data_IF_622741531254
#
_entry.id   IF_622741531254
#
_cell.length_a   1.000
_cell.length_b   1.000
_cell.length_c   1.000
_cell.angle_alpha   90.00
_cell.angle_beta   90.00
_cell.angle_gamma   90.00
#
_symmetry.space_group_name_H-M   'P 1'
#
loop_
_entity.id
_entity.type
_entity.pdbx_description
1 polymer ?
#
# COMPACT_ATOMS: atom_id res chain seq x y z
N UNK A 1 67.29 25.20 9.55
CA UNK A 1 65.42 25.14 9.18
C UNK A 1 65.23 23.89 8.68
N UNK A 2 64.11 23.36 9.45
CA UNK A 2 63.21 21.41 9.06
C UNK A 2 62.18 22.06 10.28
N UNK A 3 61.26 22.70 9.89
CA UNK A 3 60.05 22.62 10.70
C UNK A 3 59.07 21.40 10.12
N UNK A 4 59.15 20.01 11.26
CA UNK A 4 57.86 19.16 10.97
C UNK A 4 56.67 19.46 11.04
N UNK A 5 55.79 19.43 10.41
CA UNK A 5 54.39 20.07 10.81
C UNK A 5 53.57 18.47 11.08
N UNK A 6 53.50 18.47 12.28
CA UNK A 6 52.43 17.06 12.39
C UNK A 6 51.16 17.62 12.24
N UNK A 7 50.26 16.76 11.03
CA UNK A 7 48.79 17.60 10.99
C UNK A 7 48.16 16.02 12.01
N UNK A 8 47.59 16.36 12.72
CA UNK A 8 46.62 15.50 13.58
C UNK A 8 45.30 15.48 12.59
N UNK A 9 45.17 13.78 11.98
CA UNK A 9 43.83 13.59 11.41
C UNK A 9 42.82 13.45 11.75
N UNK A 10 41.90 14.56 12.50
CA UNK A 10 40.77 13.69 13.70
C UNK A 10 39.59 13.18 12.66
N UNK A 11 39.89 12.14 12.66
CA UNK A 11 38.50 11.14 11.66
C UNK A 11 37.14 11.13 12.60
N UNK A 12 36.32 12.24 11.86
CA UNK A 12 34.82 12.13 12.93
C UNK A 12 34.30 10.90 12.38
N UNK A 13 34.13 10.24 13.13
CA UNK A 13 32.97 9.14 13.47
C UNK A 13 31.72 9.67 13.11
N UNK A 14 30.87 10.16 11.97
CA UNK A 14 29.34 10.76 12.32
C UNK A 14 28.76 9.60 12.25
N UNK A 15 28.39 9.09 13.28
CA UNK A 15 27.29 8.23 13.76
C UNK A 15 25.81 8.73 12.74
N UNK A 16 26.11 7.97 11.97
CA UNK A 16 25.30 7.57 11.36
C UNK A 16 23.91 7.81 11.85
N UNK A 17 22.68 8.72 11.98
CA UNK A 17 21.64 8.94 13.31
C UNK A 17 20.46 8.02 11.91
N UNK A 18 20.31 6.89 12.12
CA UNK A 18 19.28 6.07 11.34
C UNK A 18 17.97 7.02 11.82
N UNK A 19 17.29 8.08 11.43
CA UNK A 19 15.95 8.56 11.40
C UNK A 19 15.29 6.94 10.76
N UNK A 20 14.64 6.31 11.69
CA UNK A 20 13.73 5.25 11.91
C UNK A 20 12.77 5.67 10.44
N UNK A 21 13.12 4.88 9.62
CA UNK A 21 12.46 5.55 8.75
C UNK A 21 11.20 4.92 8.51
N UNK A 22 10.17 6.14 8.32
CA UNK A 22 8.46 6.34 8.66
C UNK A 22 8.31 5.07 7.84
N UNK A 23 7.44 4.58 7.75
CA UNK A 23 6.69 3.22 7.11
C UNK A 23 6.34 3.82 5.65
N UNK A 24 6.42 3.10 4.57
CA UNK A 24 6.24 3.07 3.22
C UNK A 24 4.28 2.95 3.83
N UNK A 25 3.48 3.99 3.18
CA UNK A 25 2.41 4.07 2.56
C UNK A 25 1.60 4.00 0.74
N UNK A 26 0.35 3.44 0.90
CA UNK A 26 -0.10 3.19 -0.24
C UNK A 26 -1.67 3.26 -0.10
N UNK A 27 -2.05 2.19 -1.54
CA UNK A 27 -3.24 1.61 -1.93
C UNK A 27 -3.00 0.54 -2.26
N UNK A 28 -3.91 -0.46 -1.42
CA UNK A 28 -4.12 -2.28 -1.98
C UNK A 28 -5.14 -2.11 -2.55
N UNK A 29 -4.86 -2.59 -4.06
CA UNK A 29 -5.90 -2.82 -5.17
C UNK A 29 -5.97 -4.47 -5.13
N UNK A 30 -7.11 -4.68 -5.62
CA UNK A 30 -7.44 -6.32 -5.47
C UNK A 30 -8.51 -6.30 -6.40
N UNK A 31 -8.23 -6.03 -7.48
CA UNK A 31 -9.92 -5.63 -8.59
C UNK A 31 -9.78 -6.78 -9.29
N UNK A 32 -10.79 -7.53 -9.46
CA UNK A 32 -11.25 -8.85 -10.51
C UNK A 32 -10.83 -8.20 -11.04
N UNK A 33 -10.36 -8.88 -12.67
CA UNK A 33 -10.45 -8.62 -13.99
C UNK A 33 -11.66 -9.64 -14.76
N UNK A 34 -12.67 -8.72 -15.71
CA UNK A 34 -13.47 -9.32 -15.92
C UNK A 34 -13.29 -9.68 -17.47
N UNK A 35 -13.99 -11.46 -17.94
CA UNK A 35 -13.70 -11.48 -19.49
C UNK A 35 -14.92 -11.51 -19.85
N UNK A 36 -15.01 -12.18 -20.79
CA UNK A 36 -16.07 -12.39 -22.04
C UNK A 36 -17.04 -12.98 -20.61
N UNK A 37 -18.96 -12.93 -20.63
CA UNK A 37 -19.33 -13.47 -20.08
C UNK A 37 -19.56 -12.81 -18.69
N UNK A 38 -18.69 -11.61 -18.15
CA UNK A 38 -18.55 -11.69 -16.50
C UNK A 38 -18.34 -12.34 -16.10
N UNK A 39 -16.89 -13.74 -16.18
CA UNK A 39 -16.30 -13.83 -15.51
C UNK A 39 -14.98 -13.35 -15.07
N UNK A 40 -14.84 -13.83 -13.73
CA UNK A 40 -13.47 -13.07 -13.16
C UNK A 40 -12.65 -14.31 -14.29
N UNK A 41 -11.25 -13.56 -14.60
CA UNK A 41 -10.19 -14.61 -15.56
C UNK A 41 -9.20 -13.74 -15.04
N UNK A 42 -9.17 -13.15 -14.27
CA UNK A 42 -7.64 -12.83 -13.11
C UNK A 42 -7.98 -12.11 -12.01
N UNK A 43 -7.55 -12.14 -11.33
CA UNK A 43 -7.40 -11.06 -9.43
C UNK A 43 -6.47 -10.88 -9.00
N UNK A 44 -5.49 -9.71 -9.76
CA UNK A 44 -4.39 -9.17 -9.50
C UNK A 44 -4.11 -8.73 -8.29
N UNK A 45 -2.96 -8.68 -7.47
CA UNK A 45 -2.92 -7.95 -6.64
C UNK A 45 -1.69 -6.93 -6.49
N UNK A 46 -2.17 -5.17 -6.28
CA UNK A 46 -1.06 -4.82 -6.38
C UNK A 46 -1.14 -3.80 -5.27
N UNK A 47 -0.05 -3.29 -5.25
CA UNK A 47 0.24 -2.07 -3.82
C UNK A 47 0.78 -0.58 -4.72
N UNK A 48 0.06 0.56 -4.62
CA UNK A 48 0.59 1.80 -4.60
C UNK A 48 1.36 2.33 -3.74
N UNK A 49 2.58 2.43 -3.71
CA UNK A 49 3.66 3.19 -2.58
C UNK A 49 3.60 4.40 -2.70
N UNK A 50 4.08 5.15 -1.96
CA UNK A 50 4.29 6.49 -1.65
C UNK A 50 6.05 6.35 -2.17
N UNK A 51 6.64 5.03 -1.67
CA UNK A 51 8.51 5.25 -1.90
C UNK A 51 8.59 3.95 -2.32
N UNK A 52 9.81 4.30 -3.05
CA UNK A 52 10.31 2.94 -2.89
C UNK A 52 10.86 1.56 -2.12
N UNK A 53 10.30 0.57 -2.29
CA UNK A 53 10.66 -0.42 -1.20
C UNK A 53 12.29 -1.18 -1.50
N UNK A 54 13.05 -1.06 -0.62
CA UNK A 54 14.62 -1.39 -0.73
C UNK A 54 14.26 -2.99 0.01
N UNK A 55 13.36 -3.67 0.22
CA UNK A 55 13.45 -4.53 0.74
C UNK A 55 12.45 -5.86 0.67
N UNK A 56 11.84 -6.75 0.96
CA UNK A 56 10.14 -7.35 0.67
C UNK A 56 9.73 -7.16 1.71
N UNK A 57 8.18 -6.56 1.77
CA UNK A 57 7.65 -5.42 2.44
C UNK A 57 6.57 -6.33 3.04
N UNK A 58 5.91 -6.26 4.20
CA UNK A 58 4.68 -6.77 4.24
C UNK A 58 3.47 -5.56 4.27
N UNK A 59 2.35 -5.42 4.33
CA UNK A 59 1.84 -4.54 3.85
C UNK A 59 0.57 -4.54 4.80
N UNK A 60 0.23 -3.93 5.65
CA UNK A 60 -1.63 -4.04 6.36
C UNK A 60 -2.27 -2.86 6.06
N UNK A 61 -4.01 -3.56 5.24
CA UNK A 61 -4.94 -2.63 4.57
C UNK A 61 -5.78 -1.85 5.88
N UNK A 62 -6.19 -1.12 5.72
CA UNK A 62 -6.58 -0.38 6.98
C UNK A 62 -8.11 -0.37 6.34
N UNK A 63 -9.73 -0.95 6.27
CA UNK A 63 -11.08 -0.76 6.11
C UNK A 63 -11.60 -0.07 6.93
N UNK A 64 -12.54 0.91 6.15
CA UNK A 64 -13.40 1.50 6.83
C UNK A 64 -13.18 3.34 6.87
N UNK A 65 -14.14 4.19 6.78
CA UNK A 65 -13.71 5.63 7.01
C UNK A 65 -14.32 5.97 8.50
N UNK A 66 -14.46 5.29 9.16
CA UNK A 66 -14.60 5.33 10.81
C UNK A 66 -13.25 4.63 11.92
N UNK A 67 -12.96 5.05 12.90
CA UNK A 67 -11.74 5.04 13.98
C UNK A 67 -12.67 4.05 15.23
N UNK A 68 -11.57 3.05 15.23
CA UNK A 68 -10.54 2.26 14.74
C UNK A 68 -10.78 1.54 13.42
N UNK A 69 -9.64 1.58 12.46
CA UNK A 69 -9.94 1.26 11.05
C UNK A 69 -9.97 -0.30 11.59
N UNK A 70 -10.30 -1.12 10.69
CA UNK A 70 -10.55 -2.71 10.43
C UNK A 70 -8.97 -3.38 10.04
N UNK A 71 -8.35 -4.26 10.65
CA UNK A 71 -7.63 -4.52 9.72
C UNK A 71 -7.86 -6.03 8.70
N UNK A 72 -7.15 -5.56 7.71
CA UNK A 72 -7.10 -6.46 6.42
C UNK A 72 -5.30 -7.20 6.45
N UNK A 73 -5.03 -7.50 7.53
CA UNK A 73 -3.86 -8.28 7.53
C UNK A 73 -3.73 -9.63 6.43
N UNK A 74 -2.41 -10.00 5.59
CA UNK A 74 -1.25 -8.95 4.99
C UNK A 74 -1.14 -9.66 3.99
N UNK A 75 -0.48 -8.66 2.94
CA UNK A 75 -0.36 -8.65 1.63
C UNK A 75 1.52 -8.47 1.98
N UNK A 76 1.94 -9.42 0.83
CA UNK A 76 3.75 -8.91 0.91
C UNK A 76 4.18 -8.54 -0.63
N UNK A 77 4.84 -7.86 -0.91
CA UNK A 77 5.39 -7.32 -1.87
C UNK A 77 7.37 -8.35 -1.93
N UNK A 78 7.20 -9.42 -2.92
CA UNK A 78 8.24 -10.35 -2.76
C UNK A 78 9.63 -9.33 -3.97
N UNK A 79 8.46 -9.64 -5.07
CA UNK A 79 9.51 -8.77 -5.89
C UNK A 79 9.72 -6.90 -5.78
N UNK A 80 10.70 -6.44 -5.55
CA UNK A 80 10.39 -4.81 -5.54
C UNK A 80 11.15 -4.37 -6.41
N UNK A 81 11.14 -5.06 -7.87
CA UNK A 81 10.88 -4.24 -8.76
C UNK A 81 9.35 -3.97 -9.18
N UNK A 82 9.81 -2.31 -9.19
CA UNK A 82 8.64 -1.38 -9.38
C UNK A 82 8.06 -2.04 -10.91
N UNK A 83 6.72 -2.03 -11.02
CA UNK A 83 5.69 -2.37 -12.12
C UNK A 83 5.54 -0.74 -13.01
N UNK A 84 4.92 -1.03 -14.23
CA UNK A 84 4.50 0.10 -15.16
C UNK A 84 3.20 -0.33 -15.24
N UNK A 85 2.40 0.73 -14.81
CA UNK A 85 1.09 1.04 -14.52
C UNK A 85 0.77 0.57 -15.96
N UNK A 86 1.21 1.01 -17.09
CA UNK A 86 0.50 1.55 -18.59
C UNK A 86 0.68 -0.14 -19.07
N UNK A 87 1.69 -0.41 -18.45
CA UNK A 87 2.02 -2.15 -19.16
C UNK A 87 0.84 -2.70 -18.18
N UNK A 88 0.20 -3.18 -17.40
CA UNK A 88 -0.29 -3.73 -16.36
C UNK A 88 -1.58 -3.53 -17.11
N UNK A 89 -2.46 -2.59 -16.74
CA UNK A 89 -3.60 -2.37 -17.91
C UNK A 89 -3.22 -2.73 -18.99
N UNK A 90 -2.24 -2.38 -19.95
CA UNK A 90 -2.28 -3.39 -21.54
C UNK A 90 -2.58 -4.69 -21.29
N UNK A 91 -2.03 -5.55 -20.26
CA UNK A 91 -2.23 -6.94 -20.03
C UNK A 91 -3.72 -7.03 -19.91
N UNK A 92 -4.45 -6.19 -19.31
CA UNK A 92 -5.51 -6.72 -19.21
C UNK A 92 -6.75 -6.25 -19.81
N UNK A 93 -6.35 -5.27 -21.22
CA UNK A 93 -6.76 -4.47 -21.62
C UNK A 93 -8.47 -4.85 -22.17
N UNK A 94 -8.83 -5.85 -22.18
CA UNK A 94 -10.15 -6.33 -22.64
C UNK A 94 -11.19 -5.51 -21.63
N UNK A 95 -10.50 -5.74 -20.47
CA UNK A 95 -11.48 -4.92 -19.33
C UNK A 95 -11.44 -3.40 -19.31
N UNK A 96 -12.22 -2.69 -20.08
CA UNK A 96 -11.98 -1.45 -19.84
C UNK A 96 -12.52 -0.70 -18.18
N UNK A 97 -13.09 -1.28 -17.15
CA UNK A 97 -13.40 -0.60 -16.39
C UNK A 97 -12.37 -0.80 -15.28
N UNK A 98 -11.32 -1.80 -15.08
CA UNK A 98 -10.55 -2.25 -14.71
C UNK A 98 -9.22 -1.41 -15.18
N UNK A 99 -8.89 -1.47 -16.72
CA UNK A 99 -8.38 -0.52 -16.81
C UNK A 99 -8.61 1.31 -16.88
N UNK A 100 -9.92 1.30 -16.84
CA UNK A 100 -10.11 2.93 -16.15
C UNK A 100 -9.91 2.86 -14.98
N UNK A 101 -10.15 2.41 -13.80
CA UNK A 101 -9.97 2.30 -12.66
C UNK A 101 -8.87 2.76 -11.96
N UNK A 102 -7.74 2.04 -12.71
CA UNK A 102 -6.11 1.63 -12.41
C UNK A 102 -5.76 2.92 -13.24
N UNK A 103 -6.29 3.25 -14.02
CA UNK A 103 -5.40 4.21 -14.69
C UNK A 103 -5.96 5.86 -13.96
N UNK A 104 -7.36 5.81 -12.82
CA UNK A 104 -7.10 6.83 -12.11
C UNK A 104 -6.89 7.27 -11.45
N UNK A 105 -5.93 6.11 -10.47
CA UNK A 105 -5.37 6.27 -9.13
C UNK A 105 -4.43 7.25 -9.38
N UNK A 106 -4.34 8.38 -8.07
CA UNK A 106 -3.62 9.09 -8.16
C UNK A 106 -2.95 9.40 -6.91
N UNK A 107 -1.38 10.06 -6.96
CA UNK A 107 -0.43 10.35 -6.13
C UNK A 107 0.20 9.35 -5.22
N UNK A 108 0.24 8.11 -5.71
CA UNK A 108 1.23 6.92 -5.94
C UNK A 108 2.64 7.89 -6.59
N UNK A 109 3.72 6.65 -5.87
CA UNK A 109 4.91 7.07 -6.91
C UNK A 109 5.38 5.48 -7.28
N UNK A 110 5.04 4.23 -6.70
CA UNK A 110 5.57 3.09 -7.26
C UNK A 110 4.50 2.07 -7.03
N UNK A 111 4.29 0.92 -7.88
CA UNK A 111 3.68 0.07 -7.90
C UNK A 111 4.18 -1.23 -8.12
N UNK A 112 3.75 -1.83 -6.99
CA UNK A 112 4.08 -3.40 -7.01
C UNK A 112 3.28 -4.51 -6.71
N UNK A 113 3.50 -5.23 -7.77
CA UNK A 113 3.04 -6.90 -7.60
C UNK A 113 2.83 -7.51 -5.96
N UNK A 114 1.37 -7.83 -5.65
CA UNK A 114 1.80 -8.20 -4.18
C UNK A 114 0.66 -9.64 -4.26
N UNK A 115 0.69 -10.19 -3.01
CA UNK A 115 -0.09 -11.43 -2.95
C UNK A 115 -0.12 -11.63 -0.82
N UNK A 116 -1.38 -12.22 -0.87
CA UNK A 116 -1.48 -12.52 0.33
C UNK A 116 -0.02 -13.59 1.25
N UNK A 117 0.09 -13.00 2.34
CA UNK A 117 0.95 -13.50 3.26
C UNK A 117 1.04 -14.73 3.78
N UNK A 118 1.89 -15.52 3.20
CA UNK A 118 1.97 -16.99 2.82
C UNK A 118 1.48 -17.69 3.84
N UNK A 119 2.27 -17.31 5.79
CA UNK A 119 1.63 -17.57 6.62
C UNK A 119 0.28 -16.94 7.27
N UNK A 120 -0.54 -18.01 6.78
CA UNK A 120 -2.36 -17.91 7.25
C UNK A 120 -2.17 -17.98 8.85
N UNK A 121 -1.28 -18.23 9.57
CA UNK A 121 -1.93 -17.91 11.28
C UNK A 121 -1.53 -16.02 11.44
N UNK A 122 -1.08 -15.42 10.91
CA UNK A 122 -0.69 -14.08 10.42
C UNK A 122 -1.75 -13.59 9.96
N UNK A 123 -3.02 -14.11 9.71
CA UNK A 123 -4.34 -13.40 8.87
C UNK A 123 -5.15 -13.01 9.96
N UNK A 124 -6.33 -12.10 9.87
CA UNK A 124 -6.76 -11.59 10.63
C UNK A 124 -8.15 -12.42 10.27
N UNK A 125 -8.97 -12.16 11.07
CA UNK A 125 -10.79 -13.24 10.43
C UNK A 125 -11.48 -12.30 9.22
N UNK A 126 -10.71 -10.83 8.98
CA UNK A 126 -11.63 -10.05 7.87
C UNK A 126 -10.41 -10.87 6.17
N UNK A 127 -9.27 -10.79 6.34
CA UNK A 127 -8.59 -11.68 6.12
C UNK A 127 -8.67 -12.89 5.05
N UNK A 128 -9.16 -13.76 6.49
CA UNK A 128 -9.99 -15.09 6.08
C UNK A 128 -11.49 -15.00 5.47
N UNK A 129 -11.72 -14.16 5.62
CA UNK A 129 -13.12 -13.87 5.03
C UNK A 129 -12.85 -13.68 3.70
N UNK A 130 -12.57 -12.75 3.25
CA UNK A 130 -12.00 -12.05 2.07
C UNK A 130 -11.24 -13.38 0.91
N UNK A 131 -10.25 -14.10 1.61
CA UNK A 131 -9.66 -15.03 0.94
C UNK A 131 -10.93 -16.29 0.35
N UNK A 132 -11.35 -16.68 1.50
CA UNK A 132 -12.94 -17.74 1.22
C UNK A 132 -13.80 -16.91 -0.47
N UNK A 133 -14.30 -15.41 -0.14
CA UNK A 133 -14.90 -14.85 -0.92
C UNK A 133 -14.45 -15.25 -2.42
N UNK A 134 -13.11 -14.13 -2.21
CA UNK A 134 -12.55 -13.65 -3.61
C UNK A 134 -11.93 -15.69 -4.46
N UNK A 135 -11.48 -16.27 -3.53
CA UNK A 135 -11.83 -18.09 -4.35
C UNK A 135 -13.17 -18.27 -4.95
N UNK A 136 -13.90 -17.60 -5.00
CA UNK A 136 -15.38 -17.91 -5.92
C UNK A 136 -15.18 -17.36 -7.22
N UNK A 137 -14.55 -17.81 -8.03
CA UNK A 137 -15.27 -17.21 -9.62
C UNK A 137 -16.19 -16.72 -10.05
N UNK A 138 -17.11 -16.78 -9.16
CA UNK A 138 -18.08 -15.69 -9.74
C UNK A 138 -18.37 -14.91 -8.50
N UNK A 139 -17.43 -13.99 -7.84
CA UNK A 139 -17.36 -13.11 -6.98
C UNK A 139 -16.95 -12.35 -8.06
N UNK A 140 -17.53 -11.04 -8.55
CA UNK A 140 -16.62 -10.06 -9.16
C UNK A 140 -16.18 -8.34 -8.23
N UNK A 141 -16.76 -8.74 -6.85
CA UNK A 141 -16.37 -7.84 -5.70
C UNK A 141 -14.71 -7.25 -5.71
N UNK A 142 -14.73 -5.77 -6.18
CA UNK A 142 -13.51 -5.41 -5.70
C UNK A 142 -13.26 -4.54 -4.37
N UNK A 143 -11.73 -5.22 -4.42
CA UNK A 143 -11.52 -4.49 -2.77
C UNK A 143 -10.08 -3.45 -3.05
N UNK A 144 -10.73 -2.50 -2.35
CA UNK A 144 -9.47 -1.61 -2.31
C UNK A 144 -9.17 -1.19 -0.63
N UNK A 145 -7.78 -1.09 0.04
CA UNK A 145 -7.79 -0.46 1.06
C UNK A 145 -6.56 0.75 0.92
N UNK A 146 -6.71 1.45 2.06
CA UNK A 146 -5.06 2.34 2.03
C UNK A 146 -4.87 0.94 3.09
N UNK A 147 -3.33 1.53 2.87
CA UNK A 147 -2.25 0.14 3.60
C UNK A 147 -0.91 1.28 4.19
N UNK A 148 -0.20 0.52 5.28
CA UNK A 148 0.99 0.70 5.55
C UNK A 148 1.74 -0.11 5.89
N UNK A 149 3.01 -0.51 5.43
CA UNK A 149 4.06 -1.09 5.61
C UNK A 149 4.32 -1.50 6.75
N UNK A 150 2.98 -2.29 7.69
CA UNK A 150 3.73 -3.15 9.00
C UNK A 150 2.78 -3.58 9.06
N UNK A 151 2.86 -5.30 9.78
CA UNK A 151 2.12 -5.95 10.09
C UNK A 151 1.56 -5.92 11.15
N UNK A 152 0.30 -5.69 11.59
CA UNK A 152 -0.26 -6.05 12.31
C UNK A 152 -1.26 -7.10 12.33
N UNK A 153 -1.14 -7.79 13.51
CA UNK A 153 -2.12 -9.04 13.78
C UNK A 153 -3.42 -8.71 14.87
N UNK A 154 -3.30 -7.16 14.83
CA UNK A 154 -4.64 -7.25 16.13
C UNK A 154 -6.09 -6.99 14.56
N UNK A 155 -7.20 -7.42 15.33
CA UNK A 155 -8.20 -6.68 14.32
C UNK A 155 -8.72 -5.47 13.93
N UNK A 156 -8.09 -4.20 15.24
CA UNK A 156 -8.35 -3.10 15.00
C UNK A 156 -7.16 -2.25 14.86
N UNK A 157 -7.16 -1.22 13.97
CA UNK A 157 -5.92 -0.46 14.23
C UNK A 157 -6.08 0.79 14.50
N UNK A 158 -5.73 1.56 15.49
CA UNK A 158 -6.06 3.04 15.73
C UNK A 158 -5.30 4.25 14.56
N UNK A 159 -5.83 4.61 14.43
CA UNK A 159 -5.57 5.93 13.49
C UNK A 159 -4.20 6.67 13.00
N UNK A 160 -3.52 6.67 14.32
CA UNK A 160 -2.41 7.00 14.42
C UNK A 160 -1.62 5.61 15.20
N UNK A 161 -0.87 5.24 14.11
CA UNK A 161 0.26 4.19 13.92
C UNK A 161 1.75 4.51 14.54
N UNK A 162 2.57 3.97 15.04
CA UNK A 162 3.45 4.10 15.47
C UNK A 162 4.01 4.70 16.80
N UNK A 163 5.50 5.25 16.87
CA UNK A 163 5.73 5.65 17.96
C UNK A 163 6.20 7.25 17.83
N UNK A 164 5.95 8.70 18.53
CA UNK A 164 6.73 9.84 18.23
C UNK A 164 8.15 9.30 17.72
N UNK A 165 9.37 10.06 17.13
CA UNK A 165 8.79 11.36 16.18
C UNK A 165 7.88 10.59 14.50
N UNK A 166 7.85 9.39 14.75
CA UNK A 166 7.40 8.65 13.64
C UNK A 166 6.38 7.73 13.13
N UNK A 167 5.29 8.73 13.96
CA UNK A 167 3.78 8.18 13.63
C UNK A 167 3.51 8.80 12.19
N UNK A 168 2.65 7.24 11.97
CA UNK A 168 1.63 7.70 10.40
C UNK A 168 -0.14 8.00 11.18
N UNK A 169 -0.44 9.13 10.95
CA UNK A 169 -1.93 9.11 10.90
C UNK A 169 -2.64 9.10 9.71
N UNK A 170 -3.82 7.76 9.18
CA UNK A 170 -4.82 7.78 8.37
C UNK A 170 -5.99 8.69 8.63
N UNK A 171 -6.53 9.41 7.43
CA UNK A 171 -7.44 9.94 7.34
C UNK A 171 -8.49 9.76 6.31
N UNK A 172 -9.44 8.97 6.42
CA UNK A 172 -9.95 8.73 4.97
C UNK A 172 -11.70 9.30 4.47
N UNK A 173 -11.99 9.72 3.32
CA UNK A 173 -12.80 10.63 3.61
C UNK A 173 -13.23 10.23 1.60
N UNK A 174 -14.58 10.62 1.27
CA UNK A 174 -14.78 10.67 -0.01
C UNK A 174 -15.52 11.72 -0.89
N UNK A 175 -15.12 12.37 -1.62
CA UNK A 175 -15.45 13.26 -2.24
C UNK A 175 -16.34 13.60 -3.21
N UNK A 176 -17.52 13.76 -3.12
CA UNK A 176 -18.48 14.17 -3.89
C UNK A 176 -18.17 14.39 -5.18
N UNK A 177 -17.56 15.43 -5.00
CA UNK A 177 -17.35 17.15 -6.40
C UNK A 177 -16.46 16.15 -7.21
N UNK A 178 -15.34 15.17 -6.64
CA UNK A 178 -14.74 14.47 -8.01
C UNK A 178 -15.00 12.89 -7.72
N UNK A 179 -15.62 12.08 -7.05
CA UNK A 179 -16.43 10.99 -6.83
C UNK A 179 -15.28 10.41 -6.63
N UNK A 180 -14.49 9.96 -5.76
CA UNK A 180 -13.54 9.82 -5.28
C UNK A 180 -13.14 9.02 -3.73
N UNK A 181 -12.47 8.07 -3.51
CA UNK A 181 -11.90 7.73 -2.07
C UNK A 181 -10.73 8.37 -2.20
N UNK A 182 -10.60 9.26 -0.98
CA UNK A 182 -9.11 10.03 -0.47
C UNK A 182 -8.92 9.43 0.92
N UNK A 183 -7.42 8.94 0.57
CA UNK A 183 -6.27 8.65 1.62
C UNK A 183 -5.48 10.05 2.15
N UNK A 184 -5.51 10.12 3.11
CA UNK A 184 -4.59 11.11 3.65
C UNK A 184 -3.70 10.55 4.73
N UNK A 185 -2.53 9.92 4.45
CA UNK A 185 -1.38 10.32 5.37
C UNK A 185 -0.20 10.59 5.73
N UNK A 186 -0.37 11.27 7.30
CA UNK A 186 0.41 12.16 8.02
C UNK A 186 1.54 11.27 8.47
N UNK A 187 2.83 11.78 8.11
CA UNK A 187 3.65 11.33 8.56
C UNK A 187 4.78 12.42 8.89
N UNK A 188 5.08 12.88 10.27
CA UNK A 188 5.89 14.07 10.87
C UNK A 188 4.77 15.57 9.89
N UNK A 189 5.56 16.10 9.81
CA UNK A 189 5.74 17.01 8.89
C UNK A 189 4.98 16.49 7.05
N UNK A 190 5.10 15.63 6.65
CA UNK A 190 4.95 14.92 5.69
C UNK A 190 3.62 14.59 5.06
N UNK A 191 2.79 14.94 4.12
CA UNK A 191 1.23 14.67 4.16
C UNK A 191 1.52 13.87 2.35
N UNK A 192 1.28 12.58 2.52
CA UNK A 192 1.02 11.90 1.44
C UNK A 192 -0.70 11.71 1.48
N UNK A 193 -0.72 11.95 -0.08
CA UNK A 193 -2.44 12.17 -0.37
C UNK A 193 -3.03 10.53 -1.68
N UNK A 194 -3.26 9.96 -1.34
CA UNK A 194 -3.35 8.58 -2.56
C UNK A 194 -5.16 8.88 -2.70
N UNK A 195 -5.66 8.53 -3.69
CA UNK A 195 -7.24 8.82 -4.52
C UNK A 195 -7.31 7.54 -5.54
N UNK A 196 -8.45 6.98 -5.35
CA UNK A 196 -9.11 6.39 -6.31
C UNK A 196 -10.19 6.60 -6.58
N UNK A 197 -10.90 6.85 -8.01
CA UNK A 197 -12.22 6.57 -8.30
C UNK A 197 -13.22 5.58 -7.04
N UNK A 198 -14.48 5.79 -7.27
CA UNK A 198 -15.32 5.13 -6.53
C UNK A 198 -15.98 3.82 -7.24
N UNK A 199 -16.15 2.71 -7.01
CA UNK A 199 -16.39 1.46 -8.09
C UNK A 199 -18.04 2.35 -8.18
N UNK A 200 -18.53 2.29 -9.37
CA UNK A 200 -19.67 2.21 -10.05
C UNK A 200 -20.65 0.90 -9.04
N UNK A 201 -22.12 1.29 -8.31
CA UNK A 201 -23.20 0.40 -7.89
C UNK A 201 -23.84 0.06 -8.79
#
# INVERSE_FOLDING_TARGET
MKNIFTIAFFSILSVSCSASDVPAVGLLEQIPVMGKEYKVIARPIYIFSNKKLNEPTVFTGMVGTDKPYVSVCCYQVKDISPLDLKQEIKKYGQDEEFGSHMGNIRGYAYLYAAQPLSDKSKWTSLMLAMSRKTANPADGSPFSAPVVAEAFSTEQIPATIGNPPNQTTLHTRYDEKSDRMIFTFQQGKQKIVISEPVFAD
#
